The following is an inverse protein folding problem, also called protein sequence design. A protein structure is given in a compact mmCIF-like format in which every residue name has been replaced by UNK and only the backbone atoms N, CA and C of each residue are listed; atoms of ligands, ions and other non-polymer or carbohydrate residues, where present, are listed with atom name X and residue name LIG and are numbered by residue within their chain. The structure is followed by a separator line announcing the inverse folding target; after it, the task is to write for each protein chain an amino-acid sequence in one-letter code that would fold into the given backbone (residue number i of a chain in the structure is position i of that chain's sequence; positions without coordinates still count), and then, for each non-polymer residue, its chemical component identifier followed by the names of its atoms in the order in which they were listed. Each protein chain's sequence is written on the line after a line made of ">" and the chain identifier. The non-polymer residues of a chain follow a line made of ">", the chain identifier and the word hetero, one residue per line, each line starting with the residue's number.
data_IF_790840380777
#
_entry.id   IF_790840380777
#
_cell.length_a   1.000
_cell.length_b   1.000
_cell.length_c   1.000
_cell.angle_alpha   90.00
_cell.angle_beta   90.00
_cell.angle_gamma   90.00
#
_symmetry.space_group_name_H-M   'P 1'
#
loop_
_entity.id
_entity.type
_entity.pdbx_description
1 polymer ?
#
# COMPACT_ATOMS: atom_id res chain seq x y z
N UNK A 1 21.47 11.74 6.48
CA UNK A 1 19.77 11.14 7.20
C UNK A 1 19.09 11.99 6.91
N UNK A 2 18.21 12.03 6.12
CA UNK A 2 17.34 12.90 5.78
C UNK A 2 16.07 13.12 7.05
N UNK A 3 16.21 14.08 7.64
CA UNK A 3 15.01 14.84 8.45
C UNK A 3 13.69 14.44 8.02
N UNK A 4 13.09 14.01 8.63
CA UNK A 4 11.38 13.70 8.61
C UNK A 4 10.69 14.85 8.32
N UNK A 5 10.18 15.45 7.44
CA UNK A 5 9.65 16.68 7.61
C UNK A 5 8.00 16.51 8.08
N UNK A 6 7.53 17.38 9.36
CA UNK A 6 7.00 17.25 9.85
C UNK A 6 5.85 17.93 9.13
N UNK A 7 4.50 17.41 8.57
CA UNK A 7 3.40 18.02 7.90
C UNK A 7 2.23 17.81 9.05
N UNK A 8 1.39 18.87 8.93
CA UNK A 8 -0.10 19.11 9.70
C UNK A 8 -1.03 18.60 8.57
N UNK A 9 -2.10 17.49 8.63
CA UNK A 9 -3.33 17.12 7.79
C UNK A 9 -4.52 17.41 9.08
N UNK A 10 -5.24 18.31 8.63
CA UNK A 10 -6.76 18.26 9.13
C UNK A 10 -7.86 16.83 8.47
N UNK A 11 -8.54 16.64 9.84
CA UNK A 11 -9.00 15.30 9.64
C UNK A 11 -10.37 15.88 10.33
N UNK A 12 -11.84 14.96 10.37
CA UNK A 12 -12.72 15.27 10.86
C UNK A 12 -12.81 14.91 12.35
N UNK A 13 -13.62 14.92 13.12
CA UNK A 13 -13.59 14.46 14.56
C UNK A 13 -13.60 12.60 13.86
N UNK A 14 -14.89 12.19 13.08
CA UNK A 14 -15.25 11.16 13.29
C UNK A 14 -13.60 10.49 12.92
N UNK A 15 -13.04 10.87 11.31
CA UNK A 15 -11.94 10.34 10.98
C UNK A 15 -10.85 9.96 12.71
N UNK A 16 -10.83 11.20 13.66
CA UNK A 16 -9.75 10.92 14.56
C UNK A 16 -10.32 9.73 15.55
N UNK A 17 -11.72 10.01 15.67
CA UNK A 17 -11.98 8.38 16.45
C UNK A 17 -11.60 7.30 15.59
N UNK A 18 -12.17 6.99 14.82
CA UNK A 18 -11.38 5.77 13.46
C UNK A 18 -9.73 5.19 13.65
N UNK A 19 -9.39 6.00 13.75
CA UNK A 19 -7.94 6.45 14.12
C UNK A 19 -7.45 5.94 15.24
N UNK A 20 -7.83 6.61 16.45
CA UNK A 20 -7.81 5.97 17.95
C UNK A 20 -8.27 4.48 18.02
N UNK A 21 -9.60 4.47 17.86
CA UNK A 21 -9.94 2.53 17.13
C UNK A 21 -8.81 1.79 16.93
N UNK A 22 -8.56 2.47 15.61
CA UNK A 22 -7.28 1.72 15.16
C UNK A 22 -6.03 1.41 15.88
N UNK A 23 -5.33 2.45 16.75
CA UNK A 23 -4.40 2.69 17.45
C UNK A 23 -4.56 1.30 18.54
N UNK A 24 -5.73 1.68 18.90
CA UNK A 24 -5.43 0.35 20.16
C UNK A 24 -5.87 -0.95 19.39
N UNK A 25 -6.72 -1.43 18.60
CA UNK A 25 -6.42 -2.55 17.63
C UNK A 25 -5.17 -3.00 17.14
N UNK A 26 -4.24 -2.23 16.43
CA UNK A 26 -3.24 -2.56 16.14
C UNK A 26 -1.31 -2.31 17.13
N UNK A 27 -2.02 -1.98 18.47
CA UNK A 27 -1.14 -1.74 19.54
C UNK A 27 -0.06 -0.86 18.97
N UNK A 28 -0.69 0.57 18.10
CA UNK A 28 0.32 0.97 17.39
C UNK A 28 0.84 2.60 18.37
N UNK A 29 1.93 2.76 17.94
CA UNK A 29 2.86 3.69 19.05
C UNK A 29 2.26 5.35 18.53
N UNK A 30 1.59 5.35 17.06
CA UNK A 30 1.42 6.81 16.99
C UNK A 30 0.34 6.76 15.39
N UNK A 31 -0.51 8.04 15.24
CA UNK A 31 -1.38 7.94 14.20
C UNK A 31 -0.99 7.74 12.97
N UNK A 32 0.68 8.19 12.85
CA UNK A 32 1.80 7.73 11.51
C UNK A 32 2.12 6.42 11.25
N UNK A 33 2.18 5.86 12.61
CA UNK A 33 2.20 4.26 12.44
C UNK A 33 0.63 3.49 11.67
N UNK A 34 -0.36 3.89 12.64
CA UNK A 34 -1.51 3.38 11.72
C UNK A 34 -2.30 3.38 10.09
N UNK A 35 -1.27 5.26 9.59
CA UNK A 35 -1.97 5.48 8.60
C UNK A 35 -0.84 4.79 7.42
N UNK A 36 0.58 4.55 7.79
CA UNK A 36 1.35 3.75 7.15
C UNK A 36 1.22 2.43 6.83
N UNK A 37 0.40 2.01 7.97
CA UNK A 37 -0.36 0.29 7.97
C UNK A 37 -1.41 -0.25 7.29
N UNK A 38 -2.39 1.09 7.39
CA UNK A 38 -3.66 0.90 6.26
C UNK A 38 -3.10 1.31 4.72
N UNK A 39 -1.92 2.57 4.68
CA UNK A 39 -1.86 2.91 3.09
C UNK A 39 -1.21 1.52 2.71
N UNK A 40 -0.54 0.68 3.53
CA UNK A 40 0.21 -0.33 3.38
C UNK A 40 -0.90 -1.36 2.83
N UNK A 41 -1.67 -1.79 4.04
CA UNK A 41 -2.42 -3.08 3.59
C UNK A 41 -3.51 -2.31 2.19
N UNK A 42 -3.87 -1.56 1.86
CA UNK A 42 -4.62 -0.76 0.49
C UNK A 42 -3.73 -1.29 -0.32
N UNK A 43 -2.60 -1.00 -0.47
CA UNK A 43 -1.85 -1.28 -1.65
C UNK A 43 -1.29 -2.84 -1.55
N UNK A 44 -1.21 -3.74 -1.14
CA UNK A 44 -1.45 -4.91 -0.40
C UNK A 44 -2.72 -5.55 -1.48
N UNK A 45 -4.20 -5.21 -0.99
CA UNK A 45 -5.36 -5.45 -1.54
C UNK A 45 -5.89 -5.81 -2.98
N UNK A 46 -4.79 -3.96 -3.13
CA UNK A 46 -4.58 -3.72 -4.63
C UNK A 46 -3.88 -4.31 -5.88
N UNK A 47 -3.24 -4.75 -5.04
CA UNK A 47 -2.15 -6.05 -5.94
C UNK A 47 -2.79 -7.38 -6.24
N UNK A 48 -3.48 -7.39 -4.58
CA UNK A 48 -4.17 -9.11 -4.76
C UNK A 48 -5.28 -8.37 -5.58
N UNK A 49 -6.08 -7.45 -5.76
CA UNK A 49 -7.54 -7.35 -6.73
C UNK A 49 -7.22 -7.86 -8.03
N UNK A 50 -5.87 -6.70 -8.69
CA UNK A 50 -5.48 -6.84 -10.06
C UNK A 50 -4.77 -7.99 -10.46
N UNK A 51 -4.34 -8.72 -9.66
CA UNK A 51 -3.07 -9.78 -9.80
C UNK A 51 -3.30 -11.42 -9.57
N UNK A 52 -4.42 -11.02 -8.55
CA UNK A 52 -5.61 -12.66 -8.02
C UNK A 52 -4.37 -13.86 -8.35
N UNK A 53 -4.91 -14.69 -9.39
CA UNK A 53 -4.32 -15.90 -9.12
C UNK A 53 -2.18 -15.83 -9.71
N UNK A 54 -2.91 -14.78 -10.53
CA UNK A 54 -1.16 -15.15 -11.27
C UNK A 54 -0.43 -13.87 -10.39
N UNK A 55 -0.32 -14.18 -8.95
CA UNK A 55 0.72 -13.33 -7.99
C UNK A 55 1.91 -14.16 -8.12
N UNK A 56 2.50 -14.22 -8.50
CA UNK A 56 4.08 -14.96 -8.66
C UNK A 56 4.27 -15.65 -9.74
N UNK A 57 3.52 -15.20 -10.69
CA UNK A 57 3.51 -16.28 -12.26
C UNK A 57 4.15 -15.02 -13.29
N UNK A 58 3.90 -13.77 -13.02
CA UNK A 58 4.30 -12.53 -14.18
C UNK A 58 5.48 -12.11 -13.51
N UNK A 59 6.03 -12.73 -14.79
CA UNK A 59 7.59 -12.53 -15.21
C UNK A 59 7.30 -11.59 -15.91
N UNK A 60 8.91 -10.71 -16.05
CA UNK A 60 8.91 -9.51 -16.92
C UNK A 60 9.22 -10.70 -18.58
N UNK A 61 8.56 -10.08 -19.63
CA UNK A 61 8.99 -10.45 -21.04
C UNK A 61 10.36 -10.91 -21.51
N UNK A 62 10.41 -11.65 -21.59
CA UNK A 62 11.56 -12.52 -22.46
C UNK A 62 11.70 -11.70 -23.86
N UNK A 63 13.28 -12.31 -24.35
CA UNK A 63 13.34 -11.87 -26.13
C UNK A 63 12.25 -13.24 -26.40
N UNK A 64 12.31 -14.03 -26.28
CA UNK A 64 11.18 -14.81 -26.78
C UNK A 64 9.94 -14.37 -26.55
N UNK A 65 9.40 -13.89 -25.76
CA UNK A 65 7.77 -13.66 -25.77
C UNK A 65 7.45 -12.18 -26.73
N UNK A 66 8.83 -11.88 -27.41
CA UNK A 66 8.30 -10.33 -28.32
C UNK A 66 8.37 -11.65 -30.07
N UNK A 67 6.78 -12.09 -29.83
CA UNK A 67 6.38 -13.36 -31.41
C UNK A 67 7.39 -12.56 -32.19
N UNK A 68 8.01 -13.40 -33.00
CA UNK A 68 9.54 -13.23 -33.98
C UNK A 68 8.28 -12.46 -34.99
N UNK A 69 9.83 -11.51 -35.93
CA UNK A 69 9.55 -10.93 -36.70
C UNK A 69 8.45 -10.81 -37.54
N UNK A 70 7.41 -9.66 -37.70
CA UNK A 70 6.54 -9.76 -38.73
C UNK A 70 7.59 -9.30 -39.75
N UNK A 71 7.89 -10.43 -40.78
CA UNK A 71 7.89 -10.28 -42.16
C UNK A 71 7.20 -10.30 -42.80
#
# INVERSE_FOLDING_TARGET
>A
MASASTTTIRVSRRTLQLLDELKERFDASSYEDVILRLVLEYRRRVVERYFGVDRGRIAGFSEEDRGEDRE
#
